data_IF_775562142874
#
_entry.id   IF_775562142874
#
_cell.length_a   1.000
_cell.length_b   1.000
_cell.length_c   1.000
_cell.angle_alpha   90.00
_cell.angle_beta   90.00
_cell.angle_gamma   90.00
#
_symmetry.space_group_name_H-M   'P 1'
#
loop_
_entity.id
_entity.type
_entity.pdbx_description
1 polymer ?
#
# COMPACT_ATOMS: atom_id res chain seq x y z
N UNK A 1 34.80 -46.49 -5.37
CA UNK A 1 33.67 -46.06 -4.57
C UNK A 1 34.19 -44.51 -3.92
N UNK A 2 34.33 -43.47 -4.42
CA UNK A 2 34.38 -42.07 -3.91
C UNK A 2 33.36 -41.21 -4.25
N UNK A 3 32.31 -41.32 -3.55
CA UNK A 3 31.63 -40.15 -3.27
C UNK A 3 32.52 -39.07 -1.89
N UNK A 4 32.76 -38.24 -2.74
CA UNK A 4 33.05 -37.03 -1.88
C UNK A 4 31.80 -36.74 -0.91
N UNK A 5 31.67 -36.78 0.58
CA UNK A 5 30.97 -36.08 1.21
C UNK A 5 30.94 -34.98 1.36
N UNK A 6 30.58 -34.12 0.41
CA UNK A 6 30.16 -32.66 -0.11
C UNK A 6 29.95 -32.02 2.00
N UNK A 7 31.34 -31.58 2.48
CA UNK A 7 31.07 -30.57 3.29
C UNK A 7 30.41 -29.17 3.43
N UNK A 8 29.17 -29.64 3.63
CA UNK A 8 27.90 -28.59 3.57
C UNK A 8 29.14 -27.15 3.96
N UNK A 9 29.06 -25.89 3.76
CA UNK A 9 29.74 -24.47 4.04
C UNK A 9 29.23 -23.96 5.84
N UNK A 10 30.92 -24.30 6.36
CA UNK A 10 30.74 -23.78 8.12
C UNK A 10 29.85 -23.25 8.42
N UNK A 11 29.50 -23.55 9.41
CA UNK A 11 28.82 -22.67 10.72
C UNK A 11 29.15 -21.54 10.85
N UNK A 12 29.24 -20.35 10.57
CA UNK A 12 29.39 -18.93 11.32
C UNK A 12 28.87 -18.10 11.40
N UNK A 13 29.16 -17.88 12.77
CA UNK A 13 28.09 -16.32 13.40
C UNK A 13 28.63 -15.36 12.60
N UNK A 14 27.90 -14.63 11.59
CA UNK A 14 28.37 -13.60 11.39
C UNK A 14 27.51 -13.06 10.89
N UNK A 15 27.67 -11.35 11.22
CA UNK A 15 26.91 -10.27 10.84
C UNK A 15 26.97 -10.09 9.47
N UNK A 16 26.25 -10.38 8.42
CA UNK A 16 26.41 -10.24 6.92
C UNK A 16 26.16 -8.38 6.18
N UNK A 17 25.42 -8.09 7.46
CA UNK A 17 24.65 -6.34 7.11
C UNK A 17 23.22 -6.48 7.17
N UNK A 18 22.73 -5.51 7.30
CA UNK A 18 21.60 -4.95 7.95
C UNK A 18 19.93 -5.71 6.61
N UNK A 19 20.58 -4.93 5.13
CA UNK A 19 20.28 -5.29 4.17
C UNK A 19 19.88 -7.08 3.95
N UNK A 20 20.59 -7.59 4.23
CA UNK A 20 21.22 -9.17 4.44
C UNK A 20 20.26 -9.98 5.32
N UNK A 21 19.99 -9.28 6.39
CA UNK A 21 19.50 -9.58 7.60
C UNK A 21 18.13 -9.37 7.21
N UNK A 22 17.18 -8.08 6.70
CA UNK A 22 16.37 -8.16 6.45
C UNK A 22 15.45 -8.62 5.15
N UNK A 23 16.51 -8.94 4.61
CA UNK A 23 15.62 -10.03 3.01
C UNK A 23 15.21 -11.32 3.68
N UNK A 24 16.40 -11.82 4.63
CA UNK A 24 16.33 -12.87 5.28
C UNK A 24 14.95 -13.14 6.26
N UNK A 25 14.91 -11.84 7.07
CA UNK A 25 13.87 -11.81 7.94
C UNK A 25 12.30 -12.04 6.99
N UNK A 26 12.25 -11.15 6.26
CA UNK A 26 11.29 -11.15 5.19
C UNK A 26 10.74 -12.84 4.43
N UNK A 27 11.85 -13.74 4.18
CA UNK A 27 12.08 -14.95 3.62
C UNK A 27 11.48 -15.51 4.50
N UNK A 28 11.77 -15.19 5.21
CA UNK A 28 11.48 -15.93 6.83
C UNK A 28 9.63 -16.33 7.38
N UNK A 29 9.11 -14.71 6.98
CA UNK A 29 7.66 -14.43 7.85
C UNK A 29 8.09 -13.38 8.84
N UNK A 30 9.29 -12.92 9.31
CA UNK A 30 9.23 -11.99 10.42
C UNK A 30 8.68 -10.73 10.12
N UNK A 31 7.95 -10.11 10.71
CA UNK A 31 7.26 -8.58 10.71
C UNK A 31 8.52 -8.26 11.28
N UNK A 32 9.79 -7.83 11.75
CA UNK A 32 10.86 -7.18 12.06
C UNK A 32 11.54 -6.70 10.48
N UNK A 33 12.10 -5.65 11.09
CA UNK A 33 13.46 -5.59 9.84
C UNK A 33 14.49 -5.62 11.03
N UNK A 34 16.05 -4.89 10.79
CA UNK A 34 17.09 -5.40 11.43
C UNK A 34 17.03 -4.29 12.37
N UNK A 35 16.48 -2.65 12.45
CA UNK A 35 16.57 -2.09 13.33
C UNK A 35 15.93 -2.46 14.85
N UNK A 36 14.63 -2.65 14.53
CA UNK A 36 13.52 -3.68 15.59
C UNK A 36 14.84 -4.64 16.31
N UNK A 37 14.91 -5.62 15.46
CA UNK A 37 15.89 -6.75 15.75
C UNK A 37 17.01 -6.51 16.31
N UNK A 38 17.88 -5.51 16.07
CA UNK A 38 18.55 -4.55 17.07
C UNK A 38 18.31 -4.54 18.41
N UNK A 39 17.38 -3.05 18.38
CA UNK A 39 16.43 -2.80 19.40
C UNK A 39 16.10 -4.03 20.45
N UNK A 40 15.66 -4.83 19.83
CA UNK A 40 14.87 -6.11 20.81
C UNK A 40 16.22 -6.83 21.39
N UNK A 41 17.15 -7.13 20.56
CA UNK A 41 18.69 -7.57 21.12
C UNK A 41 19.40 -6.59 22.50
N UNK A 42 18.98 -5.41 21.80
CA UNK A 42 19.70 -4.62 23.06
C UNK A 42 19.06 -4.53 24.67
N UNK A 43 17.55 -4.66 24.38
CA UNK A 43 16.81 -4.71 25.19
C UNK A 43 16.86 -6.28 26.45
N UNK A 44 16.87 -7.41 25.62
CA UNK A 44 16.91 -8.39 25.79
C UNK A 44 18.48 -8.61 26.81
N UNK A 45 19.54 -7.95 26.23
CA UNK A 45 20.82 -8.03 26.97
C UNK A 45 21.06 -7.30 28.03
N UNK A 46 20.05 -6.02 27.86
CA UNK A 46 19.54 -5.06 29.67
C UNK A 46 19.04 -6.62 30.33
N UNK A 47 18.32 -7.12 30.09
CA UNK A 47 17.11 -8.11 30.92
C UNK A 47 17.91 -9.01 31.37
N UNK A 48 19.08 -9.43 30.28
CA UNK A 48 19.78 -10.77 31.04
C UNK A 48 19.46 -11.85 30.19
N UNK A 49 18.69 -11.21 29.12
CA UNK A 49 18.46 -12.80 28.15
C UNK A 49 19.13 -13.25 27.29
N UNK A 50 19.30 -14.47 26.87
CA UNK A 50 20.10 -15.02 25.66
C UNK A 50 19.50 -15.14 24.67
N UNK A 51 20.23 -15.41 23.42
CA UNK A 51 19.90 -15.53 22.12
C UNK A 51 19.24 -16.21 21.79
N UNK A 52 18.93 -17.26 22.49
CA UNK A 52 17.60 -18.32 22.59
C UNK A 52 16.17 -18.54 22.94
N UNK A 53 16.26 -16.68 23.81
CA UNK A 53 15.35 -16.52 24.53
C UNK A 53 14.48 -15.06 23.53
N UNK A 54 15.69 -14.47 22.79
CA UNK A 54 15.26 -13.50 22.15
C UNK A 54 14.86 -13.85 20.51
N UNK A 55 15.46 -14.89 20.26
CA UNK A 55 15.75 -14.89 18.91
C UNK A 55 14.27 -15.01 18.09
N UNK A 56 13.26 -16.34 18.86
CA UNK A 56 12.08 -16.61 18.79
C UNK A 56 10.99 -15.47 18.65
N UNK A 57 11.41 -15.07 19.55
CA UNK A 57 10.06 -13.47 19.60
C UNK A 57 10.20 -12.90 18.37
N UNK A 58 11.06 -12.80 17.63
CA UNK A 58 11.29 -12.35 16.42
C UNK A 58 10.18 -12.75 15.20
N UNK A 59 9.58 -13.80 15.30
CA UNK A 59 8.73 -14.19 14.27
C UNK A 59 7.30 -14.66 15.00
N UNK A 60 6.32 -14.00 14.37
CA UNK A 60 5.00 -14.77 15.02
C UNK A 60 4.50 -15.97 14.99
N UNK A 61 4.44 -16.43 13.85
CA UNK A 61 4.98 -18.00 13.52
C UNK A 61 6.02 -18.60 13.34
N UNK A 62 6.15 -20.19 13.69
CA UNK A 62 7.40 -20.83 13.26
C UNK A 62 8.20 -20.72 12.07
N UNK A 63 9.39 -20.10 11.81
CA UNK A 63 9.52 -19.71 10.73
C UNK A 63 10.02 -20.76 9.70
N UNK A 64 8.77 -20.61 8.41
CA UNK A 64 9.11 -21.54 7.47
C UNK A 64 10.33 -21.38 6.20
N UNK A 65 10.90 -22.35 6.11
CA UNK A 65 12.43 -21.62 5.20
C UNK A 65 12.13 -23.09 3.79
N UNK A 66 12.19 -22.33 2.87
CA UNK A 66 12.17 -22.82 1.65
C UNK A 66 13.14 -24.16 1.44
N UNK A 67 14.38 -24.18 1.88
CA UNK A 67 16.15 -24.54 1.94
C UNK A 67 16.30 -24.83 3.14
N UNK A 68 17.23 -25.33 3.55
CA UNK A 68 18.17 -25.77 4.55
C UNK A 68 19.00 -24.38 4.59
N UNK A 69 19.80 -23.92 3.50
CA UNK A 69 20.60 -23.10 3.32
C UNK A 69 20.26 -21.51 4.28
N UNK A 70 19.02 -21.20 3.36
CA UNK A 70 18.29 -19.95 3.56
C UNK A 70 17.94 -19.95 5.47
N UNK A 71 17.78 -21.26 6.11
CA UNK A 71 18.26 -21.05 7.84
C UNK A 71 19.15 -21.04 8.05
N UNK A 72 20.31 -21.48 7.49
CA UNK A 72 21.21 -21.43 8.06
C UNK A 72 21.70 -20.09 8.20
N UNK A 73 21.65 -19.39 7.12
CA UNK A 73 21.87 -18.05 6.76
C UNK A 73 21.87 -17.27 7.32
N UNK A 74 20.43 -17.32 8.15
CA UNK A 74 19.22 -16.32 8.53
C UNK A 74 19.59 -16.82 9.98
N UNK A 75 20.24 -17.57 10.84
CA UNK A 75 20.64 -17.97 11.62
C UNK A 75 21.94 -17.57 12.24
N UNK A 76 22.71 -17.72 11.25
CA UNK A 76 24.36 -16.90 11.23
C UNK A 76 24.22 -15.62 11.30
N UNK A 77 23.03 -14.80 10.90
CA UNK A 77 23.78 -13.37 11.14
C UNK A 77 22.47 -12.90 12.33
N UNK A 78 21.39 -13.51 12.85
CA UNK A 78 21.06 -13.35 13.87
C UNK A 78 22.39 -13.47 14.65
N UNK A 79 22.58 -14.71 15.27
CA UNK A 79 23.26 -14.53 16.08
C UNK A 79 24.64 -13.99 15.87
N UNK A 80 25.37 -13.48 14.79
CA UNK A 80 26.67 -12.79 14.36
C UNK A 80 26.17 -11.26 15.21
N UNK A 81 24.88 -10.81 14.92
CA UNK A 81 24.49 -9.49 15.40
C UNK A 81 24.05 -9.48 16.47
N UNK A 82 23.63 -10.72 17.19
CA UNK A 82 23.64 -10.35 18.57
C UNK A 82 25.22 -10.62 19.41
N UNK A 83 26.33 -11.33 18.99
CA UNK A 83 27.43 -11.62 19.31
C UNK A 83 27.85 -9.62 19.09
N UNK A 84 27.61 -8.70 18.46
CA UNK A 84 28.25 -7.10 17.96
C UNK A 84 27.39 -6.83 19.39
N UNK A 85 25.86 -7.21 19.53
CA UNK A 85 25.94 -6.48 21.04
C UNK A 85 26.32 -6.94 22.07
N UNK A 86 26.77 -7.65 22.19
CA UNK A 86 27.54 -8.83 24.14
C UNK A 86 28.76 -7.82 23.61
N UNK A 87 29.65 -7.46 22.64
CA UNK A 87 30.78 -6.89 22.22
C UNK A 87 30.61 -5.18 23.13
N UNK A 88 29.05 -4.82 23.00
CA UNK A 88 29.18 -3.30 23.36
C UNK A 88 29.33 -2.52 22.76
N UNK A 89 29.88 -2.65 21.12
CA UNK A 89 29.93 -1.44 20.12
C UNK A 89 28.84 -1.26 19.41
N UNK A 90 29.05 0.40 18.94
CA UNK A 90 28.03 0.71 18.13
C UNK A 90 27.42 -0.15 16.86
N UNK A 91 26.98 -0.95 16.84
CA UNK A 91 26.47 -1.63 15.27
C UNK A 91 26.19 -0.70 14.46
N UNK A 92 26.92 -0.33 13.20
CA UNK A 92 26.74 0.72 12.24
C UNK A 92 25.76 -0.30 11.37
N UNK A 93 24.57 -0.28 10.73
CA UNK A 93 23.69 -0.66 9.93
C UNK A 93 23.95 -0.30 8.53
N UNK A 94 25.04 0.76 8.34
CA UNK A 94 25.11 1.58 6.98
C UNK A 94 26.91 0.51 6.41
N UNK A 95 27.45 -0.23 7.28
CA UNK A 95 28.73 -0.35 6.31
C UNK A 95 28.58 -1.61 6.08
N UNK A 96 28.34 -2.27 5.08
CA UNK A 96 28.33 -3.64 4.44
C UNK A 96 28.40 -3.38 2.46
N UNK A 97 28.93 -4.67 1.75
CA UNK A 97 28.78 -4.66 0.25
C UNK A 97 27.58 -4.77 0.19
N UNK A 98 26.48 -3.41 -0.63
CA UNK A 98 25.00 -3.68 -1.15
C UNK A 98 25.20 -4.71 -1.98
N UNK A 99 24.44 -6.05 -2.08
CA UNK A 99 23.97 -6.34 -3.01
C UNK A 99 23.15 -6.04 -3.69
N UNK A 100 23.39 -5.91 -5.35
CA UNK A 100 22.07 -5.21 -6.29
C UNK A 100 20.44 -5.46 -5.48
N UNK A 101 19.61 -4.77 -5.13
CA UNK A 101 18.51 -5.08 -4.58
C UNK A 101 17.43 -5.73 -6.05
N UNK A 102 16.91 -6.91 -5.45
CA UNK A 102 16.09 -6.77 -6.42
C UNK A 102 15.40 -6.35 -6.60
N UNK A 103 15.23 -5.55 -7.98
CA UNK A 103 14.54 -4.34 -8.10
C UNK A 103 13.08 -4.84 -7.73
N UNK A 104 12.90 -4.32 -7.14
CA UNK A 104 11.35 -4.67 -6.70
C UNK A 104 10.59 -3.89 -8.33
N UNK A 105 9.97 -4.69 -8.46
CA UNK A 105 9.33 -4.33 -9.85
C UNK A 105 8.52 -3.26 -9.58
N UNK A 106 8.77 -2.18 -10.34
CA UNK A 106 8.43 -0.93 -10.30
C UNK A 106 7.01 -1.34 -10.89
N UNK A 107 5.89 -1.19 -9.71
CA UNK A 107 4.62 -0.84 -10.11
C UNK A 107 4.30 -0.04 -11.23
N UNK A 108 4.39 -0.50 -12.52
CA UNK A 108 4.11 1.03 -13.49
C UNK A 108 2.53 1.18 -13.05
N UNK A 109 2.30 2.60 -13.85
CA UNK A 109 1.18 3.39 -13.36
C UNK A 109 0.34 2.92 -15.18
N UNK A 110 -1.06 3.14 -14.72
CA UNK A 110 -1.20 2.64 -16.35
C UNK A 110 -0.89 4.22 -17.44
N UNK A 111 -0.48 3.58 -18.72
CA UNK A 111 -0.52 4.55 -19.51
C UNK A 111 -1.70 5.67 -19.68
N UNK A 112 -1.77 6.64 -19.95
CA UNK A 112 -2.13 7.61 -20.36
C UNK A 112 -4.02 7.07 -21.29
N UNK A 113 -4.62 7.51 -20.99
CA UNK A 113 -5.54 6.94 -22.10
C UNK A 113 -5.88 8.27 -23.35
N UNK A 114 -5.93 7.64 -24.45
CA UNK A 114 -6.13 8.69 -25.47
C UNK A 114 -6.78 7.91 -26.93
N UNK A 115 -8.05 8.74 -27.12
CA UNK A 115 -8.53 9.65 -27.24
C UNK A 115 -9.37 9.97 -26.66
N UNK A 116 -9.94 10.97 -25.72
CA UNK A 116 -10.54 11.46 -24.86
C UNK A 116 -11.61 10.79 -23.97
N UNK A 117 -11.15 9.54 -23.51
CA UNK A 117 -11.94 8.54 -22.67
C UNK A 117 -11.58 7.44 -21.91
N UNK A 118 -10.93 6.99 -20.58
CA UNK A 118 -10.83 5.62 -20.20
C UNK A 118 -11.27 4.60 -20.90
N UNK A 119 -10.64 3.56 -20.94
CA UNK A 119 -11.30 2.34 -21.10
C UNK A 119 -11.77 1.38 -20.01
N UNK A 120 -12.35 0.15 -19.87
CA UNK A 120 -12.52 -0.44 -19.13
C UNK A 120 -10.97 -0.84 -18.75
N UNK A 121 -10.27 -1.32 -19.46
CA UNK A 121 -8.93 -1.94 -19.14
C UNK A 121 -8.08 -1.00 -18.57
N UNK A 122 -8.05 0.49 -19.01
CA UNK A 122 -7.24 1.39 -18.09
C UNK A 122 -7.97 1.66 -16.68
N UNK A 123 -9.33 1.66 -16.31
CA UNK A 123 -9.84 1.68 -15.13
C UNK A 123 -9.22 0.45 -14.28
N UNK A 124 -9.33 -0.32 -14.71
CA UNK A 124 -8.78 -1.70 -13.63
C UNK A 124 -7.57 -1.60 -13.48
N UNK A 125 -6.79 -1.38 -14.40
CA UNK A 125 -5.17 -1.25 -14.70
C UNK A 125 -4.79 -0.05 -13.57
N UNK A 126 -5.96 1.03 -13.11
CA UNK A 126 -6.26 2.00 -12.28
C UNK A 126 -5.77 1.49 -10.88
N UNK A 127 -6.90 0.98 -10.86
CA UNK A 127 -7.70 0.41 -9.44
C UNK A 127 -6.71 -0.44 -9.03
N UNK A 128 -5.92 -1.45 -9.86
CA UNK A 128 -4.86 -2.20 -9.24
C UNK A 128 -3.82 -1.78 -8.93
N UNK A 129 -3.15 -0.42 -9.67
CA UNK A 129 -2.19 0.26 -9.46
C UNK A 129 -2.36 0.80 -7.91
N UNK A 130 -3.37 1.29 -7.65
CA UNK A 130 -3.87 2.11 -6.20
C UNK A 130 -3.81 1.29 -5.01
N UNK A 131 -4.63 -0.20 -5.50
CA UNK A 131 -3.99 -1.40 -4.43
C UNK A 131 -2.78 -1.49 -4.35
N UNK A 132 -2.13 -2.30 -5.25
CA UNK A 132 -0.66 -2.20 -5.18
C UNK A 132 0.51 -1.34 -4.21
N UNK A 133 0.30 0.13 -4.42
CA UNK A 133 1.07 1.42 -4.39
C UNK A 133 0.46 2.53 -3.41
N UNK A 134 1.39 1.75 -2.12
CA UNK A 134 0.53 2.24 -0.58
C UNK A 134 1.01 3.89 -0.90
N UNK A 135 2.45 4.33 -1.68
CA UNK A 135 2.75 5.67 -1.63
C UNK A 135 2.18 6.62 -2.68
N UNK A 136 2.26 6.03 -3.73
CA UNK A 136 1.14 6.89 -4.87
C UNK A 136 -0.65 7.04 -4.29
N UNK A 137 -0.76 6.04 -3.63
CA UNK A 137 -2.37 5.86 -3.40
C UNK A 137 -2.46 6.90 -1.90
N UNK A 138 -1.33 7.10 -1.07
CA UNK A 138 -1.14 8.43 -0.51
C UNK A 138 -0.72 9.93 -0.99
N UNK A 139 -0.05 9.87 -1.57
CA UNK A 139 -0.11 10.95 -2.60
C UNK A 139 -1.10 11.35 -3.05
N UNK A 140 -1.73 10.99 -3.59
CA UNK A 140 -3.46 10.75 -4.85
C UNK A 140 -4.24 11.26 -3.86
N UNK A 141 -4.02 10.92 -2.57
CA UNK A 141 -5.12 10.93 -1.27
C UNK A 141 -5.06 12.55 -1.37
N UNK A 142 -3.80 12.74 -0.98
CA UNK A 142 -3.39 14.23 -0.34
C UNK A 142 -3.88 15.59 -1.57
N UNK A 143 -3.10 14.90 -2.73
CA UNK A 143 -4.19 16.18 -3.43
C UNK A 143 -5.26 15.97 -4.00
N UNK A 144 -6.02 14.50 -3.57
CA UNK A 144 -7.55 14.71 -3.25
C UNK A 144 -8.22 15.78 -2.36
N UNK A 145 -7.21 15.41 -1.57
CA UNK A 145 -7.62 16.33 -0.12
C UNK A 145 -7.62 18.03 -0.29
N UNK A 146 -6.88 18.35 -0.91
CA UNK A 146 -5.97 19.82 -1.33
C UNK A 146 -6.83 20.32 -1.94
N UNK A 147 -7.24 19.45 -3.33
CA UNK A 147 -7.47 20.05 -4.70
C UNK A 147 -9.06 20.13 -4.66
N UNK A 148 -9.50 18.96 -3.91
CA UNK A 148 -11.20 18.66 -3.97
C UNK A 148 -11.50 19.27 -2.71
N UNK A 149 -11.04 20.41 -1.81
CA UNK A 149 -11.53 20.28 -0.43
C UNK A 149 -12.96 21.48 -0.51
N UNK A 150 -12.74 22.19 -1.70
CA UNK A 150 -14.33 22.52 -1.73
C UNK A 150 -15.31 21.73 -1.98
N UNK A 151 -15.25 20.41 -2.86
CA UNK A 151 -16.04 19.48 -3.26
C UNK A 151 -16.18 18.72 -1.98
N UNK A 152 -15.21 18.33 -1.42
CA UNK A 152 -15.57 17.13 0.55
C UNK A 152 -16.35 18.26 1.18
N UNK A 153 -15.80 19.44 1.47
CA UNK A 153 -16.87 20.34 2.12
C UNK A 153 -18.34 20.10 1.75
N UNK A 154 -18.58 19.96 0.59
CA UNK A 154 -20.41 20.15 -0.44
C UNK A 154 -20.63 18.66 0.45
N UNK A 155 -19.90 17.59 0.30
CA UNK A 155 -20.22 16.23 0.22
C UNK A 155 -20.72 15.96 2.43
N UNK A 156 -20.01 16.93 2.41
CA UNK A 156 -19.82 16.80 4.65
C UNK A 156 -21.33 17.59 5.11
N UNK A 157 -21.81 18.60 3.61
CA UNK A 157 -22.41 19.31 3.85
C UNK A 157 -24.40 18.53 3.49
N UNK A 158 -23.95 17.41 2.79
CA UNK A 158 -24.86 17.08 2.44
C UNK A 158 -26.02 16.29 3.71
N UNK A 159 -25.51 16.02 4.55
CA UNK A 159 -25.59 15.41 5.73
C UNK A 159 -26.19 13.80 5.60
N UNK A 160 -25.39 12.99 5.28
CA UNK A 160 -24.88 11.12 5.34
C UNK A 160 -24.11 11.21 6.22
N UNK A 161 -24.77 9.82 6.92
CA UNK A 161 -24.33 9.28 8.17
C UNK A 161 -22.24 8.96 7.94
N UNK A 162 -21.37 8.95 8.57
CA UNK A 162 -20.59 8.47 8.71
C UNK A 162 -20.10 7.62 8.09
N UNK A 163 -20.38 6.37 7.64
CA UNK A 163 -20.43 5.34 7.05
C UNK A 163 -21.04 5.77 4.98
N UNK A 164 -21.89 6.76 5.56
CA UNK A 164 -22.43 6.97 3.98
C UNK A 164 -21.17 7.77 3.19
N UNK A 165 -20.92 8.81 3.69
CA UNK A 165 -19.69 9.82 4.21
C UNK A 165 -18.52 9.02 3.65
N UNK A 166 -18.12 7.89 3.99
CA UNK A 166 -16.89 7.14 4.25
C UNK A 166 -17.17 6.75 3.05
N UNK A 167 -17.96 6.38 2.42
CA UNK A 167 -17.71 5.31 0.58
C UNK A 167 -18.16 6.32 0.19
N UNK A 168 -18.88 7.45 -0.01
CA UNK A 168 -18.54 8.58 -1.19
C UNK A 168 -17.24 9.17 -1.30
N UNK A 169 -16.94 9.57 -0.03
CA UNK A 169 -15.93 9.61 0.10
C UNK A 169 -14.87 9.06 -0.42
N UNK A 170 -14.31 7.51 -0.33
CA UNK A 170 -13.69 7.01 -0.92
C UNK A 170 -13.73 6.69 -2.65
N UNK A 171 -15.24 6.47 -2.73
CA UNK A 171 -15.04 6.65 -4.31
C UNK A 171 -14.69 7.42 -4.84
N UNK A 172 -15.22 8.88 -4.44
CA UNK A 172 -14.73 10.10 -5.32
C UNK A 172 -13.22 10.72 -5.16
N UNK A 173 -12.55 9.80 -3.94
CA UNK A 173 -11.04 9.92 -3.86
C UNK A 173 -10.54 8.84 -5.56
N UNK A 174 -10.81 7.54 -5.22
CA UNK A 174 -10.95 6.69 -6.88
C UNK A 174 -10.34 7.09 -8.15
N UNK A 175 -11.52 7.97 -8.40
CA UNK A 175 -12.34 8.89 -9.78
C UNK A 175 -11.54 9.72 -9.50
N UNK A 176 -10.94 10.22 -8.94
CA UNK A 176 -10.00 11.16 -8.90
C UNK A 176 -8.55 10.57 -9.14
N UNK A 177 -8.12 9.57 -8.26
CA UNK A 177 -6.93 9.35 -8.82
C UNK A 177 -6.90 8.52 -9.70
N UNK A 178 -7.71 8.04 -10.57
CA UNK A 178 -8.14 7.56 -11.73
C UNK A 178 -7.87 8.30 -12.86
N UNK A 179 -8.61 9.32 -12.65
CA UNK A 179 -8.28 10.57 -13.75
C UNK A 179 -7.07 11.47 -13.37
N UNK A 180 -6.06 11.39 -11.90
CA UNK A 180 -4.83 12.13 -12.48
C UNK A 180 -3.82 11.23 -13.12
N UNK A 181 -3.94 10.02 -12.95
CA UNK A 181 -3.49 8.51 -13.22
C UNK A 181 -3.32 8.66 -15.09
N UNK A 182 -4.66 8.87 -15.48
CA UNK A 182 -4.86 8.91 -16.88
C UNK A 182 -4.81 10.16 -17.57
N UNK A 183 -5.03 11.31 -17.16
CA UNK A 183 -4.79 12.44 -17.67
C UNK A 183 -3.46 13.18 -17.20
N UNK A 184 -2.75 13.34 -17.94
CA UNK A 184 -1.11 13.58 -17.83
C UNK A 184 -1.44 15.44 -17.21
N UNK A 185 -2.24 16.56 -17.80
CA UNK A 185 -2.55 17.62 -17.58
C UNK A 185 -3.40 18.09 -16.04
N UNK A 186 -3.81 17.09 -15.25
CA UNK A 186 -4.44 16.81 -14.54
C UNK A 186 -5.94 17.28 -13.98
N UNK A 187 -6.15 17.51 -13.10
CA UNK A 187 -7.57 18.04 -12.52
C UNK A 187 -6.99 19.44 -11.60
N UNK A 188 -8.77 20.45 -12.15
CA UNK A 188 -8.53 21.70 -11.23
C UNK A 188 -9.51 20.98 -10.20
N UNK A 189 -10.03 22.06 -9.11
CA UNK A 189 -11.18 21.88 -8.36
C UNK A 189 -12.31 22.26 -8.57
N UNK A 190 -13.17 20.65 -8.66
CA UNK A 190 -14.30 20.66 -8.98
C UNK A 190 -15.05 21.94 -8.51
N UNK A 191 -16.33 22.13 -9.00
CA UNK A 191 -17.00 23.13 -8.90
C UNK A 191 -18.38 22.78 -7.37
N UNK A 192 -17.90 22.80 -6.51
CA UNK A 192 -18.59 22.15 -5.12
C UNK A 192 -20.38 22.19 -5.07
N UNK A 193 -20.68 23.31 -5.69
CA UNK A 193 -22.30 23.51 -6.38
C UNK A 193 -22.42 22.32 -7.46
N UNK A 194 -21.60 21.16 -7.65
CA UNK A 194 -21.81 20.14 -8.43
C UNK A 194 -22.83 19.09 -7.64
N UNK A 195 -22.80 19.14 -6.39
CA UNK A 195 -23.42 18.02 -5.60
C UNK A 195 -24.51 18.83 -5.53
N UNK A 196 -25.04 20.11 -5.27
CA UNK A 196 -26.46 20.00 -5.05
C UNK A 196 -27.48 19.75 -5.79
N UNK A 197 -27.44 19.81 -7.11
CA UNK A 197 -28.33 19.90 -8.57
C UNK A 197 -27.42 19.05 -9.77
N UNK A 198 -28.65 18.59 -9.98
CA UNK A 198 -28.07 17.74 -11.74
C UNK A 198 -27.88 18.81 -12.56
N UNK A 199 -26.82 18.20 -13.63
CA UNK A 199 -25.85 19.32 -14.19
C UNK A 199 -26.07 18.81 -15.68
N UNK A 200 -26.58 19.41 -16.56
CA UNK A 200 -27.16 19.17 -17.86
C UNK A 200 -25.70 19.17 -18.81
N UNK A 201 -24.83 18.44 -18.00
CA UNK A 201 -23.83 17.76 -18.51
C UNK A 201 -23.69 16.53 -19.76
N UNK A 202 -22.67 16.23 -20.02
CA UNK A 202 -22.50 15.59 -21.37
C UNK A 202 -21.83 14.47 -20.06
N UNK A 203 -22.69 13.19 -20.08
CA UNK A 203 -22.56 12.11 -19.03
C UNK A 203 -20.64 12.09 -18.61
N UNK A 204 -20.27 11.48 -17.67
CA UNK A 204 -18.85 10.80 -17.64
C UNK A 204 -18.65 9.41 -18.79
N UNK A 205 -17.36 9.27 -18.84
CA UNK A 205 -17.13 8.56 -19.55
C UNK A 205 -17.82 6.58 -19.14
N UNK A 206 -18.44 5.43 -20.23
CA UNK A 206 -19.29 4.49 -18.91
C UNK A 206 -18.37 3.64 -18.23
N UNK A 207 -16.98 3.16 -18.66
CA UNK A 207 -16.41 2.63 -18.26
C UNK A 207 -15.96 3.13 -16.43
N UNK A 208 -16.35 4.88 -16.05
CA UNK A 208 -16.47 4.87 -15.02
C UNK A 208 -17.64 4.91 -14.04
N UNK A 209 -18.45 5.48 -15.10
CA UNK A 209 -19.76 5.29 -14.32
C UNK A 209 -19.91 3.14 -14.30
N UNK A 210 -20.03 2.83 -15.34
CA UNK A 210 -19.82 1.42 -14.78
C UNK A 210 -18.81 0.58 -13.32
N UNK A 211 -17.57 1.09 -13.22
CA UNK A 211 -16.96 1.11 -11.93
C UNK A 211 -17.73 1.56 -10.68
N UNK A 212 -18.23 2.63 -10.76
CA UNK A 212 -19.10 3.01 -9.62
C UNK A 212 -20.03 2.37 -9.38
N UNK A 213 -20.80 1.93 -10.26
CA UNK A 213 -22.15 1.02 -10.07
C UNK A 213 -21.71 -0.19 -9.68
N UNK A 214 -20.81 -0.69 -9.95
CA UNK A 214 -20.22 -1.76 -9.20
C UNK A 214 -19.59 -1.37 -7.90
N UNK A 215 -18.94 -1.06 -7.65
CA UNK A 215 -18.49 -0.62 -6.34
C UNK A 215 -19.92 -0.20 -4.90
N UNK A 216 -20.80 0.41 -5.66
CA UNK A 216 -21.45 0.79 -4.77
C UNK A 216 -22.63 -0.40 -4.66
N UNK A 217 -23.12 -1.07 -5.65
CA UNK A 217 -23.50 -2.39 -5.71
C UNK A 217 -23.17 -3.69 -4.34
N UNK A 218 -21.37 -3.45 -4.29
CA UNK A 218 -20.65 -4.05 -3.08
C UNK A 218 -20.84 -3.78 -2.19
N UNK A 219 -20.80 -2.20 -1.97
CA UNK A 219 -21.39 -1.49 -0.37
C UNK A 219 -22.66 -2.11 -0.55
N UNK A 220 -23.68 -1.90 -0.69
CA UNK A 220 -25.09 -2.44 -0.99
C UNK A 220 -25.25 -3.39 0.16
N UNK A 221 -24.07 -4.74 -0.45
CA UNK A 221 -24.03 -6.10 0.13
C UNK A 221 -22.85 -6.42 0.97
N UNK A 222 -22.95 -5.33 1.62
CA UNK A 222 -21.54 -5.47 2.86
C UNK A 222 -22.29 -5.95 3.88
N UNK A 223 -22.09 -7.51 4.52
CA UNK A 223 -22.64 -7.82 5.70
C UNK A 223 -22.14 -7.19 6.83
N UNK A 224 -21.04 -6.13 6.99
CA UNK A 224 -21.09 -5.76 8.50
C UNK A 224 -21.48 -4.67 8.68
N UNK A 225 -21.36 -3.63 7.11
CA UNK A 225 -22.18 -2.24 8.14
C UNK A 225 -22.94 -1.63 6.66
N UNK A 226 -23.88 -2.65 6.56
CA UNK A 226 -25.20 -2.14 5.34
C UNK A 226 -25.62 -0.88 5.63
N UNK A 227 -25.64 -0.15 4.31
CA UNK A 227 -26.22 1.34 4.13
C UNK A 227 -27.99 1.08 4.02
N UNK A 228 -28.78 1.63 4.74
CA UNK A 228 -30.00 2.22 4.34
C UNK A 228 -30.03 2.49 2.89
N UNK A 229 -31.46 1.48 2.18
CA UNK A 229 -31.92 1.75 0.81
C UNK A 229 -31.70 3.72 0.19
N UNK A 230 -32.28 4.03 1.57
CA UNK A 230 -32.41 5.92 1.01
C UNK A 230 -31.19 6.38 0.98
N UNK A 231 -30.07 6.13 2.40
CA UNK A 231 -28.68 7.06 1.98
C UNK A 231 -28.26 6.27 1.16
N UNK A 232 -28.07 5.00 0.63
CA UNK A 232 -27.59 4.32 -0.13
C UNK A 232 -27.72 4.83 -1.97
N UNK A 233 -29.11 5.23 -1.91
CA UNK A 233 -29.33 5.94 -3.00
C UNK A 233 -29.11 7.41 -3.04
N UNK A 234 -28.90 8.23 -2.09
CA UNK A 234 -28.26 9.52 -1.80
C UNK A 234 -27.09 9.80 -2.41
N UNK A 235 -25.88 8.37 -1.64
CA UNK A 235 -24.65 8.16 -1.87
C UNK A 235 -24.58 8.05 -3.63
N UNK A 236 -25.44 7.32 -3.69
CA UNK A 236 -25.38 6.70 -5.36
C UNK A 236 -25.57 7.95 -6.48
N UNK A 237 -26.26 9.41 -5.85
CA UNK A 237 -26.81 10.31 -6.62
C UNK A 237 -25.31 11.69 -6.15
N UNK A 238 -24.63 11.61 -4.94
CA UNK A 238 -23.79 12.66 -4.78
C UNK A 238 -22.34 11.91 -5.21
N UNK A 239 -21.83 10.16 -5.71
CA UNK A 239 -20.80 10.12 -6.23
C UNK A 239 -20.59 10.01 -7.75
N UNK A 240 -22.01 10.14 -8.06
CA UNK A 240 -22.51 10.30 -10.02
C UNK A 240 -22.34 11.47 -10.27
N UNK A 241 -22.63 12.58 -9.48
CA UNK A 241 -22.55 14.36 -9.46
C UNK A 241 -20.87 14.45 -9.44
N UNK A 242 -20.43 13.80 -8.17
CA UNK A 242 -18.72 14.46 -8.05
C UNK A 242 -18.40 13.65 -9.14
N UNK A 243 -18.67 12.62 -9.58
CA UNK A 243 -17.79 11.70 -11.10
C UNK A 243 -18.28 12.71 -11.98
N UNK A 244 -19.00 13.60 -12.44
CA UNK A 244 -19.40 14.46 -13.57
C UNK A 244 -18.66 15.45 -13.33
N UNK A 245 -18.51 15.83 -11.95
CA UNK A 245 -18.12 17.43 -11.95
C UNK A 245 -16.46 17.00 -11.77
N UNK A 246 -15.36 16.18 -11.21
CA UNK A 246 -14.19 15.83 -11.47
C UNK A 246 -14.03 15.40 -13.08
N UNK A 247 -14.72 14.64 -13.81
CA UNK A 247 -14.93 14.67 -15.24
C UNK A 247 -14.63 15.82 -16.20
N UNK A 248 -15.32 16.91 -15.83
CA UNK A 248 -15.33 18.21 -15.93
C UNK A 248 -13.88 19.39 -15.66
N UNK A 249 -13.34 19.06 -14.54
CA UNK A 249 -12.42 19.78 -13.63
C UNK A 249 -11.18 19.37 -14.63
N UNK A 250 -10.92 18.18 -15.73
CA UNK A 250 -9.78 17.88 -16.24
C UNK A 250 -9.70 19.41 -17.15
N UNK A 251 -7.87 19.54 -16.84
CA UNK A 251 -7.30 20.71 -17.50
C UNK A 251 -7.35 20.37 -19.15
N UNK A 252 -7.51 21.87 -19.41
CA UNK A 252 -7.21 21.75 -20.96
C UNK A 252 -5.65 21.35 -21.30
N UNK A 253 -5.28 20.64 -22.83
CA UNK A 253 -4.60 20.60 -23.38
C UNK A 253 -3.98 21.61 -23.78
#
# INVERSE_FOLDING_TARGET
>A
MSRSKDRGPDFIRQFEGAQTLDGLLELAGSPCDTAEVLERMREARAEGDGANDVIPTLFAEEPRFKDAELARRLYQNLLGLWDLVLEGKSVRLEDGPRPPRPKKERLQAPAPFHPDAPSAEFVEAAWRYLEDDDKARTRLMHAFENRQDGLLGALDAAGLTDEGYGIARHLLFELHAMLELGWPPGLMAAQAAALDRDSDAPPAPDSLQAYVTEALFEAEHDEEHPLAPQELAQVRTLVQRGLVALWRARKGR
#
